data_IF_931720977891
#
_entry.id   IF_931720977891
#
_cell.length_a   1.000
_cell.length_b   1.000
_cell.length_c   1.000
_cell.angle_alpha   90.00
_cell.angle_beta   90.00
_cell.angle_gamma   90.00
#
_symmetry.space_group_name_H-M   'P 1'
#
loop_
_entity.id
_entity.type
_entity.pdbx_description
1 polymer ?
#
# COMPACT_ATOMS: atom_id res chain seq x y z
N UNK A 1 -7.53 -14.79 -21.09
CA UNK A 1 -7.21 -14.96 -19.53
C UNK A 1 -7.06 -16.68 -19.21
N UNK A 2 -6.14 -16.63 -17.99
CA UNK A 2 -5.77 -18.08 -17.62
C UNK A 2 -6.71 -18.23 -16.36
N UNK A 3 -8.05 -17.93 -16.51
CA UNK A 3 -8.69 -18.60 -15.63
C UNK A 3 -8.71 -18.57 -14.22
N UNK A 4 -7.82 -17.76 -13.51
CA UNK A 4 -7.00 -18.41 -12.26
C UNK A 4 -7.66 -17.19 -11.16
N UNK A 5 -8.48 -15.88 -11.58
CA UNK A 5 -8.94 -15.05 -10.70
C UNK A 5 -10.37 -15.35 -10.41
N UNK A 6 -10.48 -16.65 -9.71
CA UNK A 6 -12.03 -17.23 -9.35
C UNK A 6 -11.91 -17.20 -8.03
N UNK A 7 -12.88 -17.73 -7.35
CA UNK A 7 -13.31 -17.51 -6.02
C UNK A 7 -12.56 -19.51 -5.54
N UNK A 8 -12.33 -19.89 -6.41
CA UNK A 8 -11.29 -21.24 -6.26
C UNK A 8 -10.24 -21.15 -5.74
N UNK A 9 -9.47 -19.57 -6.18
CA UNK A 9 -8.33 -19.59 -5.72
C UNK A 9 -8.56 -18.97 -4.65
N UNK A 10 -6.94 -18.91 -3.82
CA UNK A 10 -6.63 -18.15 -2.57
C UNK A 10 -4.91 -17.69 -2.62
N UNK A 11 -5.07 -16.49 -2.89
CA UNK A 11 -3.55 -15.92 -3.14
C UNK A 11 -2.97 -15.56 -1.84
N UNK A 12 -1.86 -15.82 -1.51
CA UNK A 12 -0.90 -15.11 -0.30
C UNK A 12 -0.25 -14.06 -0.72
N UNK A 13 -0.24 -12.75 -0.54
CA UNK A 13 1.03 -11.90 -1.06
C UNK A 13 2.29 -11.77 -0.14
N UNK A 14 3.10 -11.89 0.04
CA UNK A 14 4.57 -11.77 0.66
C UNK A 14 4.82 -10.29 0.75
N UNK A 15 4.70 -9.27 -0.14
CA UNK A 15 5.25 -7.93 -0.05
C UNK A 15 3.88 -7.43 1.21
N UNK A 16 4.25 -6.08 1.89
CA UNK A 16 4.14 -5.72 2.50
C UNK A 16 2.85 -4.27 2.11
N UNK A 17 3.20 -4.09 0.59
CA UNK A 17 2.51 -2.94 0.18
C UNK A 17 1.29 -3.38 -0.43
N UNK A 18 0.57 -4.72 -0.23
CA UNK A 18 -0.81 -5.10 -0.87
C UNK A 18 -2.16 -4.14 -1.06
N UNK A 19 -1.98 -3.29 0.21
CA UNK A 19 -2.58 -2.24 0.36
C UNK A 19 -2.94 -1.06 -0.72
N UNK A 20 -1.64 -1.16 -0.88
CA UNK A 20 -2.02 0.10 -2.10
C UNK A 20 -1.79 -0.69 -3.76
N UNK A 21 -2.14 -1.53 -3.98
CA UNK A 21 -2.42 -2.10 -5.20
C UNK A 21 -3.96 -1.73 -5.77
N UNK A 22 -3.71 -0.90 -6.73
CA UNK A 22 -5.49 -1.45 -7.16
C UNK A 22 -6.35 -2.02 -8.11
N UNK A 23 -7.41 -2.64 -6.59
CA UNK A 23 -8.05 -3.89 -6.58
C UNK A 23 -9.32 -3.63 -7.60
N UNK A 24 -9.36 -2.56 -7.94
CA UNK A 24 -10.62 -2.10 -8.91
C UNK A 24 -11.25 -3.34 -10.25
N UNK A 25 -10.07 -4.19 -11.13
CA UNK A 25 -9.43 -5.10 -11.99
C UNK A 25 -10.32 -6.68 -11.15
N UNK A 26 -10.44 -6.38 -9.97
CA UNK A 26 -10.24 -7.75 -9.06
C UNK A 26 -11.86 -7.95 -8.32
N UNK A 27 -12.29 -6.98 -8.22
CA UNK A 27 -13.23 -6.69 -7.28
C UNK A 27 -14.40 -7.59 -7.54
N UNK A 28 -14.68 -8.01 -8.72
CA UNK A 28 -15.46 -9.16 -9.09
C UNK A 28 -15.53 -10.18 -9.43
N UNK A 29 -13.53 -10.54 -9.30
CA UNK A 29 -13.62 -12.35 -9.84
C UNK A 29 -13.47 -13.05 -8.37
N UNK A 30 -14.28 -12.40 -7.69
CA UNK A 30 -14.46 -13.82 -5.83
C UNK A 30 -13.53 -13.93 -5.57
N UNK A 31 -11.67 -13.84 -6.18
CA UNK A 31 -10.70 -14.44 -5.41
C UNK A 31 -10.51 -14.01 -4.54
N UNK A 32 -9.72 -14.55 -3.33
CA UNK A 32 -9.30 -14.41 -2.04
C UNK A 32 -8.02 -14.10 -2.19
N UNK A 33 -7.70 -12.35 -1.81
CA UNK A 33 -6.05 -12.08 -1.55
C UNK A 33 -6.30 -11.97 -0.27
N UNK A 34 -4.77 -12.36 0.31
CA UNK A 34 -4.39 -12.29 1.69
C UNK A 34 -2.81 -11.47 1.70
N UNK A 35 -2.49 -10.75 2.82
CA UNK A 35 -1.71 -10.50 2.81
C UNK A 35 -1.07 -9.69 4.17
N UNK A 36 0.28 -9.17 4.38
CA UNK A 36 0.33 -8.45 5.46
C UNK A 36 0.65 -7.02 5.50
N UNK A 37 0.41 -6.36 6.35
CA UNK A 37 0.34 -5.13 6.53
C UNK A 37 1.00 -4.90 8.03
N UNK A 38 2.45 -4.31 7.97
CA UNK A 38 2.85 -3.19 9.09
C UNK A 38 2.69 -2.34 9.36
N UNK A 39 2.57 -0.94 8.53
CA UNK A 39 1.38 0.07 8.63
C UNK A 39 0.20 0.52 9.32
N UNK A 40 0.21 0.90 10.24
CA UNK A 40 -0.49 0.97 11.27
C UNK A 40 -1.26 2.11 11.11
N UNK A 41 -2.50 2.25 10.18
CA UNK A 41 -3.08 3.12 9.08
C UNK A 41 -4.54 3.62 10.40
N UNK A 42 -4.70 2.53 11.27
CA UNK A 42 -5.61 2.56 12.40
C UNK A 42 -5.56 3.68 12.83
N UNK A 43 -4.09 3.83 13.59
CA UNK A 43 -3.39 4.89 14.69
C UNK A 43 -3.89 6.25 13.84
N UNK A 44 -4.11 7.29 14.50
CA UNK A 44 -5.24 8.67 14.15
C UNK A 44 -3.18 9.27 13.55
N UNK A 45 -2.10 9.17 14.78
CA UNK A 45 -0.98 9.74 14.43
C UNK A 45 -0.12 9.37 12.96
N UNK A 46 -0.34 8.23 12.66
CA UNK A 46 -0.02 7.78 11.30
C UNK A 46 -0.69 8.06 10.21
N UNK A 47 -2.11 7.91 10.06
CA UNK A 47 -3.05 8.44 9.40
C UNK A 47 -3.05 9.79 9.28
N UNK A 48 -2.26 10.65 9.93
CA UNK A 48 -2.48 12.12 9.45
C UNK A 48 -0.57 12.29 9.27
N UNK A 49 0.24 11.63 9.26
CA UNK A 49 1.57 11.37 8.37
C UNK A 49 1.44 10.90 6.88
N UNK A 50 0.51 10.09 6.54
CA UNK A 50 0.10 9.36 5.05
C UNK A 50 -0.42 10.12 4.41
N UNK A 51 -1.68 11.04 5.44
CA UNK A 51 -2.58 12.13 4.78
C UNK A 51 -1.53 13.22 3.83
N UNK A 52 -0.75 13.80 4.50
CA UNK A 52 0.15 14.95 4.64
C UNK A 52 1.41 14.05 3.64
N UNK A 53 1.53 13.16 3.58
CA UNK A 53 2.59 12.36 2.71
C UNK A 53 1.73 12.22 1.16
N UNK A 54 0.77 11.83 1.38
CA UNK A 54 -0.22 11.54 -0.05
C UNK A 54 -0.78 13.22 -0.97
N UNK A 55 -0.67 13.94 -0.08
CA UNK A 55 -1.01 15.57 -0.45
C UNK A 55 0.07 16.17 -1.14
N UNK A 56 1.24 15.74 -0.68
CA UNK A 56 1.94 16.06 -0.72
C UNK A 56 2.88 15.40 -2.17
N UNK A 57 2.56 14.12 -2.41
CA UNK A 57 3.03 13.31 -3.53
C UNK A 57 2.12 13.50 -5.16
N UNK A 58 1.02 13.98 -4.54
CA UNK A 58 -0.28 14.58 -5.65
C UNK A 58 0.53 15.87 -6.49
N UNK A 59 1.40 16.55 -5.79
CA UNK A 59 1.88 17.46 -6.71
C UNK A 59 3.14 17.13 -7.64
N UNK A 60 3.74 15.51 -6.92
CA UNK A 60 4.74 15.79 -8.38
C UNK A 60 4.86 14.75 -9.41
N UNK A 61 4.99 14.82 -10.22
CA UNK A 61 4.58 14.22 -11.74
C UNK A 61 4.07 12.62 -11.77
N UNK A 62 2.97 12.25 -12.41
CA UNK A 62 2.74 11.04 -11.45
C UNK A 62 3.97 9.86 -12.30
N UNK A 63 3.67 8.21 -11.36
CA UNK A 63 4.62 7.90 -12.24
C UNK A 63 3.81 6.67 -13.23
N UNK A 64 4.51 6.05 -13.87
CA UNK A 64 4.25 5.73 -15.17
C UNK A 64 3.82 4.16 -14.54
N UNK A 65 2.62 3.86 -14.50
CA UNK A 65 1.90 2.31 -14.69
C UNK A 65 2.95 1.46 -13.65
N UNK A 66 2.85 1.33 -12.36
CA UNK A 66 3.21 0.37 -11.35
C UNK A 66 2.04 -0.37 -10.99
N UNK A 67 1.01 -0.21 -10.95
CA UNK A 67 -0.78 -1.07 -10.79
C UNK A 67 -0.68 -0.69 -9.04
N UNK A 68 -0.24 0.29 -8.37
CA UNK A 68 0.04 0.73 -7.29
C UNK A 68 -1.06 2.29 -7.63
N UNK A 69 -2.24 2.18 -6.27
CA UNK A 69 -2.79 3.50 -6.26
C UNK A 69 -1.76 4.63 -6.20
N UNK A 70 -1.76 5.70 -7.20
CA UNK A 70 -0.98 6.90 -6.38
C UNK A 70 -0.88 7.54 -5.39
N UNK A 71 0.15 8.19 -4.96
CA UNK A 71 -0.04 9.20 -3.29
C UNK A 71 0.05 8.13 -2.27
N UNK A 72 0.14 6.80 -2.73
CA UNK A 72 -0.10 5.39 -1.20
C UNK A 72 1.66 6.14 -0.55
N UNK A 73 1.81 5.87 0.87
CA UNK A 73 3.35 5.74 1.75
C UNK A 73 3.52 4.24 1.41
N UNK A 74 4.33 4.19 0.56
CA UNK A 74 4.90 2.50 0.76
C UNK A 74 5.48 2.22 1.87
N UNK A 75 5.61 0.81 2.37
CA UNK A 75 6.39 0.54 3.05
C UNK A 75 7.65 0.73 3.43
N UNK A 76 8.16 0.56 2.68
CA UNK A 76 9.70 1.24 2.16
C UNK A 76 10.37 2.97 3.17
N UNK A 77 9.00 3.84 2.10
CA UNK A 77 9.51 4.99 2.77
C UNK A 77 8.90 5.38 4.18
N UNK A 78 7.42 4.55 4.89
CA UNK A 78 7.25 4.50 6.21
C UNK A 78 8.75 4.49 6.99
N UNK A 79 9.52 2.90 6.35
CA UNK A 79 10.19 2.41 7.08
C UNK A 79 11.37 3.63 7.20
N UNK A 80 11.58 4.50 6.25
CA UNK A 80 13.16 5.15 6.48
C UNK A 80 12.48 6.37 6.92
N UNK A 81 11.05 7.00 7.20
CA UNK A 81 10.70 7.73 8.22
C UNK A 81 10.94 7.71 9.91
N UNK A 82 10.50 6.47 9.63
CA UNK A 82 10.86 5.95 11.19
C UNK A 82 11.69 5.78 11.73
N UNK A 83 13.05 5.84 10.79
CA UNK A 83 14.68 5.34 10.75
C UNK A 83 15.08 6.50 11.36
N UNK A 84 14.51 7.55 10.46
CA UNK A 84 15.07 9.13 10.95
C UNK A 84 14.48 9.47 11.99
N UNK A 85 13.51 9.50 12.36
CA UNK A 85 12.74 9.37 13.85
C UNK A 85 13.20 8.87 15.13
N UNK A 86 13.39 7.67 15.32
CA UNK A 86 14.15 7.00 15.72
C UNK A 86 15.62 7.51 16.22
N UNK A 87 16.61 7.55 14.87
CA UNK A 87 17.65 8.40 15.20
C UNK A 87 17.85 9.83 15.66
N UNK A 88 16.51 10.38 16.04
CA UNK A 88 16.74 11.73 16.16
C UNK A 88 16.19 12.08 17.47
N UNK A 89 15.40 10.81 17.68
CA UNK A 89 14.77 10.80 19.33
C UNK A 89 16.03 10.13 20.45
N UNK A 90 16.98 9.25 19.94
CA UNK A 90 17.93 9.10 20.31
C UNK A 90 19.26 9.66 20.89
#
# INVERSE_FOLDING_TARGET
AMGMMTEYYHYIFTTLDLFALDMEPYRFSGVNMTGFRILNTENSQVSSIIEKWSMERLQAPPKPDSGLLDGFMTTDAALMYDAVHVVAVA
#
